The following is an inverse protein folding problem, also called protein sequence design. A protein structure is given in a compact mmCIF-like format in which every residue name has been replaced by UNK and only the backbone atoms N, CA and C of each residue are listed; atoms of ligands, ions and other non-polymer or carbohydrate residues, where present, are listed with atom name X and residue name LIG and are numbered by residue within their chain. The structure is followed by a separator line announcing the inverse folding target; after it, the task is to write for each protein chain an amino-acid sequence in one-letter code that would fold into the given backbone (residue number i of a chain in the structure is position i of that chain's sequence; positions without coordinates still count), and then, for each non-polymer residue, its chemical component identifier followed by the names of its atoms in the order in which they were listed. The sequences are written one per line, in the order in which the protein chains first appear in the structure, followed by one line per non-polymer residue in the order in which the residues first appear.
data_IF_954706986805
#
_entry.id   IF_954706986805
#
_cell.length_a   1.000
_cell.length_b   1.000
_cell.length_c   1.000
_cell.angle_alpha   90.00
_cell.angle_beta   90.00
_cell.angle_gamma   90.00
#
_symmetry.space_group_name_H-M   'P 1'
#
loop_
_entity.id
_entity.type
_entity.pdbx_description
1 polymer ?
#
# COMPACT_ATOMS: atom_id res chain seq x y z
N UNK A 1 6.64 -4.22 -24.38
CA UNK A 1 6.11 -2.62 -24.37
C UNK A 1 6.59 -2.47 -23.09
N UNK A 2 6.59 -1.11 -22.36
CA UNK A 2 6.86 -0.80 -21.40
C UNK A 2 5.25 0.58 -20.69
N UNK A 3 4.88 0.11 -19.69
CA UNK A 3 3.85 0.81 -19.22
C UNK A 3 4.21 1.33 -17.64
N UNK A 4 4.59 2.94 -18.26
CA UNK A 4 4.40 3.23 -16.94
C UNK A 4 3.57 3.44 -15.92
N UNK A 5 2.28 3.59 -16.61
CA UNK A 5 1.09 2.74 -15.74
C UNK A 5 1.19 2.13 -14.93
N UNK A 6 1.49 0.71 -15.24
CA UNK A 6 1.16 -0.68 -15.22
C UNK A 6 3.02 -0.65 -13.76
N UNK A 7 3.36 -0.19 -14.17
CA UNK A 7 4.82 -0.35 -13.79
C UNK A 7 5.25 0.98 -12.56
N UNK A 8 4.76 1.89 -12.12
CA UNK A 8 5.50 2.92 -11.94
C UNK A 8 6.87 2.46 -11.65
N UNK A 9 7.86 2.98 -11.51
CA UNK A 9 9.40 2.81 -11.14
C UNK A 9 9.36 2.69 -9.35
N UNK A 10 8.48 3.51 -8.78
CA UNK A 10 9.08 3.07 -7.53
C UNK A 10 8.24 1.92 -6.31
N UNK A 11 7.37 1.31 -7.69
CA UNK A 11 6.96 0.02 -7.04
C UNK A 11 7.74 -0.80 -7.39
N UNK A 12 8.46 -0.82 -8.74
CA UNK A 12 9.51 -1.94 -9.00
C UNK A 12 11.28 -2.05 -8.97
N UNK A 13 10.99 -1.16 -8.15
CA UNK A 13 12.81 -0.82 -7.64
C UNK A 13 12.96 -1.43 -6.16
N UNK A 14 11.89 -2.45 -5.70
CA UNK A 14 12.38 -3.33 -4.68
C UNK A 14 13.42 -4.61 -5.02
N UNK A 15 14.25 -4.66 -4.07
CA UNK A 15 14.88 -5.45 -4.23
C UNK A 15 15.03 -7.00 -4.40
N UNK A 16 13.66 -7.23 -3.89
CA UNK A 16 13.09 -8.54 -4.58
C UNK A 16 12.66 -8.66 -5.28
N UNK A 17 12.37 -7.43 -6.74
CA UNK A 17 11.68 -8.44 -7.51
C UNK A 17 10.28 -8.01 -7.71
N UNK A 18 9.94 -8.52 -6.37
CA UNK A 18 7.92 -8.19 -6.21
C UNK A 18 7.80 -7.40 -6.36
N UNK A 19 6.12 -7.01 -7.49
CA UNK A 19 6.08 -5.76 -8.01
C UNK A 19 4.89 -5.42 -6.57
N UNK A 20 4.53 -4.71 -5.67
CA UNK A 20 3.96 -3.91 -4.66
C UNK A 20 2.39 -4.63 -5.11
N UNK A 21 2.03 -4.70 -6.61
CA UNK A 21 0.36 -4.91 -7.07
C UNK A 21 0.31 -6.46 -6.63
N UNK A 22 1.25 -7.17 -6.78
CA UNK A 22 1.23 -8.69 -6.90
C UNK A 22 0.44 -8.65 -5.65
N UNK A 23 1.05 -8.15 -4.35
CA UNK A 23 0.51 -8.43 -3.66
C UNK A 23 -0.49 -7.86 -2.70
N UNK A 24 -0.50 -6.28 -3.48
CA UNK A 24 -1.79 -5.88 -2.80
C UNK A 24 -3.21 -5.74 -3.33
N UNK A 25 -3.06 -6.29 -4.86
CA UNK A 25 -4.20 -6.58 -5.20
C UNK A 25 -5.56 -7.79 -4.72
N UNK A 26 -4.11 -8.32 -3.86
CA UNK A 26 -5.42 -9.82 -2.66
C UNK A 26 -5.42 -9.36 -1.69
N UNK A 27 -5.99 -8.27 -1.34
CA UNK A 27 -5.65 -7.62 0.20
C UNK A 27 -7.36 -6.39 -0.32
N UNK A 28 -7.40 -6.20 0.95
CA UNK A 28 -9.14 -5.53 0.93
C UNK A 28 -8.49 -3.99 0.66
N UNK A 29 -8.70 -3.34 0.54
CA UNK A 29 -8.76 -1.42 0.23
C UNK A 29 -7.74 -0.70 0.67
N UNK A 30 -8.07 -0.97 2.48
CA UNK A 30 -7.22 -0.57 4.01
C UNK A 30 -6.39 -0.65 3.78
N UNK A 31 -6.26 -2.35 3.74
CA UNK A 31 -4.76 -2.67 4.23
C UNK A 31 -4.02 -2.76 2.66
N UNK A 32 -4.17 -3.25 1.76
CA UNK A 32 -3.78 -2.69 0.27
C UNK A 32 -2.79 -1.43 0.57
N UNK A 33 -4.13 -0.23 0.87
CA UNK A 33 -3.05 0.86 0.62
C UNK A 33 -2.15 1.09 1.99
N UNK A 34 -2.17 0.42 3.13
CA UNK A 34 -1.32 1.33 3.92
C UNK A 34 -0.14 -0.14 3.54
N UNK A 35 -0.02 -1.43 3.04
CA UNK A 35 1.23 -2.21 2.39
C UNK A 35 1.75 -1.09 1.48
N UNK A 36 1.17 -0.30 0.34
CA UNK A 36 1.40 0.36 -0.79
C UNK A 36 2.21 1.84 -0.06
N UNK A 37 1.62 2.10 1.09
CA UNK A 37 2.55 3.25 1.55
C UNK A 37 4.08 3.06 2.35
N UNK A 38 3.65 1.99 2.64
CA UNK A 38 5.16 1.05 3.56
C UNK A 38 6.11 0.39 2.13
N UNK A 39 5.69 0.17 1.42
CA UNK A 39 6.47 0.27 0.32
C UNK A 39 7.60 0.92 -0.06
N UNK A 40 6.10 2.14 -0.60
CA UNK A 40 6.58 3.52 -0.96
C UNK A 40 7.96 4.32 0.14
N UNK A 41 7.81 4.04 1.77
CA UNK A 41 8.84 4.79 2.50
C UNK A 41 9.57 4.23 1.68
N UNK A 42 10.02 2.86 2.06
CA UNK A 42 11.28 2.33 1.77
C UNK A 42 11.98 2.69 0.94
N UNK A 43 11.54 3.20 -0.90
CA UNK A 43 12.04 3.24 -2.02
C UNK A 43 12.55 5.32 -2.05
N UNK A 44 10.92 5.48 -1.74
CA UNK A 44 11.06 6.88 -2.36
C UNK A 44 11.58 8.07 -0.89
N UNK A 45 11.83 9.47 -1.18
CA UNK A 45 12.28 10.30 0.00
C UNK A 45 11.13 11.04 0.83
N UNK A 46 10.07 10.30 0.51
CA UNK A 46 8.85 10.78 1.51
C UNK A 46 8.76 9.90 2.30
N UNK A 47 9.34 9.74 3.02
CA UNK A 47 9.01 8.97 4.21
C UNK A 47 8.26 8.96 5.43
N UNK A 48 8.15 10.03 5.99
CA UNK A 48 7.46 10.58 6.80
C UNK A 48 5.81 10.84 6.33
N UNK A 49 5.90 11.35 5.43
CA UNK A 49 4.61 11.27 4.57
C UNK A 49 4.03 9.88 3.92
N UNK A 50 4.75 9.14 3.62
CA UNK A 50 4.09 7.93 3.72
C UNK A 50 3.96 6.67 4.58
N UNK A 51 4.59 7.01 5.66
CA UNK A 51 4.24 6.70 6.97
C UNK A 51 3.16 7.05 7.67
N UNK A 52 2.91 8.35 7.18
CA UNK A 52 1.69 8.85 8.09
C UNK A 52 0.34 7.95 7.06
N UNK A 53 0.22 8.53 6.18
CA UNK A 53 -0.55 7.85 5.24
C UNK A 53 -0.61 6.39 5.55
N UNK A 54 0.26 5.21 5.81
CA UNK A 54 0.29 4.28 6.13
C UNK A 54 -0.70 4.28 7.31
N UNK A 55 -0.35 4.53 8.30
CA UNK A 55 -1.03 4.82 9.53
C UNK A 55 -2.28 5.20 9.54
N UNK A 56 -2.73 6.41 8.87
CA UNK A 56 -4.23 6.69 8.46
C UNK A 56 -5.16 5.45 7.48
N UNK A 57 -4.76 4.74 7.02
CA UNK A 57 -5.22 3.40 6.04
C UNK A 57 -5.10 2.60 7.36
N UNK A 58 -4.34 1.82 8.41
CA UNK A 58 -3.83 1.15 8.92
C UNK A 58 -5.33 1.45 10.46
N UNK A 59 -5.49 2.41 10.88
CA UNK A 59 -6.17 3.29 11.58
C UNK A 59 -7.94 2.97 10.97
N UNK A 60 -8.00 3.34 9.62
CA UNK A 60 -9.06 3.35 8.99
C UNK A 60 -9.84 1.73 9.22
N UNK A 61 -8.93 1.04 9.25
CA UNK A 61 -9.16 -0.71 8.91
C UNK A 61 -9.47 -0.92 10.21
N UNK A 62 -8.55 -0.79 11.39
CA UNK A 62 -9.49 -1.16 12.49
C UNK A 62 -10.45 -0.43 12.89
N UNK A 63 -11.03 0.64 12.44
CA UNK A 63 -12.35 1.37 12.92
C UNK A 63 -13.60 0.66 12.24
N UNK A 64 -13.14 0.32 10.49
CA UNK A 64 -14.12 -0.55 10.00
C UNK A 64 -14.19 -1.91 10.97
N UNK A 65 -12.98 -2.47 11.93
CA UNK A 65 -13.46 -4.02 12.13
C UNK A 65 -14.39 -3.62 13.48
N UNK A 66 -13.35 -2.41 14.21
CA UNK A 66 -14.47 -2.60 15.56
C UNK A 66 -15.89 -1.81 15.22
N UNK A 67 -16.11 -1.18 14.35
CA UNK A 67 -17.73 -0.56 14.16
C UNK A 67 -18.59 -2.04 13.78
N UNK A 68 -17.82 -3.17 13.14
CA UNK A 68 -18.45 -4.76 12.96
C UNK A 68 -19.35 -4.33 12.18
N UNK A 69 -18.17 -4.34 10.83
CA UNK A 69 -18.99 -4.04 9.45
C UNK A 69 -18.82 -5.06 9.24
N UNK A 70 -20.26 -5.38 8.64
CA UNK A 70 -20.74 -6.69 8.46
C UNK A 70 -20.72 -7.00 6.96
N UNK A 71 -20.71 -6.07 6.13
CA UNK A 71 -21.03 -6.14 4.54
C UNK A 71 -20.05 -6.72 4.07
N UNK A 72 -19.40 -6.52 4.51
CA UNK A 72 -18.01 -6.76 3.82
C UNK A 72 -18.04 -7.64 2.42
#
# INVERSE_FOLDING_TARGET
MHDNVNHPKHYTSHPSGVECIEITEHLNFCIGNAIKYLWRAGLKGKEIEDLRKARWYIDREIARILNGDKHD
#
